data_IF_405800963925
#
_entry.id   IF_405800963925
#
_cell.length_a   1.000
_cell.length_b   1.000
_cell.length_c   1.000
_cell.angle_alpha   90.00
_cell.angle_beta   90.00
_cell.angle_gamma   90.00
#
_symmetry.space_group_name_H-M   'P 1'
#
loop_
_entity.id
_entity.type
_entity.pdbx_description
1 polymer ?
#
# COMPACT_ATOMS: atom_id res chain seq x y z
N UNK A 1 7.85 -8.84 29.28
CA UNK A 1 7.41 -7.14 29.45
C UNK A 1 7.17 -7.45 27.71
N UNK A 2 5.17 -8.01 28.08
CA UNK A 2 4.69 -7.83 26.75
C UNK A 2 4.63 -6.49 25.56
N UNK A 3 5.79 -6.28 24.81
CA UNK A 3 5.77 -5.65 23.53
C UNK A 3 4.84 -5.84 22.68
N UNK A 4 4.55 -4.58 22.08
CA UNK A 4 3.28 -5.16 20.86
C UNK A 4 3.96 -5.20 19.77
N UNK A 5 3.66 -6.85 19.31
CA UNK A 5 4.04 -7.83 18.06
C UNK A 5 3.46 -7.14 16.82
N UNK A 6 4.52 -6.66 15.26
CA UNK A 6 3.72 -6.77 14.38
C UNK A 6 3.92 -8.17 14.49
N UNK A 7 2.39 -7.87 13.51
CA UNK A 7 1.72 -8.85 12.68
C UNK A 7 2.33 -9.42 11.29
N UNK A 8 3.38 -10.52 11.72
CA UNK A 8 4.51 -11.26 10.70
C UNK A 8 3.74 -11.62 9.33
N UNK A 9 2.37 -12.20 9.29
CA UNK A 9 2.26 -12.66 8.36
C UNK A 9 1.84 -11.39 6.64
N UNK A 10 1.32 -10.10 7.92
CA UNK A 10 1.11 -9.07 6.90
C UNK A 10 2.29 -8.55 6.78
N UNK A 11 3.32 -8.59 7.59
CA UNK A 11 4.28 -7.72 7.26
C UNK A 11 5.27 -8.76 6.10
N UNK A 12 5.02 -9.76 5.64
CA UNK A 12 5.82 -10.46 4.56
C UNK A 12 4.98 -10.07 3.21
N UNK A 13 4.14 -9.60 3.17
CA UNK A 13 3.27 -9.26 2.15
C UNK A 13 3.19 -8.60 1.65
N UNK A 14 3.64 -6.96 2.35
CA UNK A 14 3.05 -5.00 2.13
C UNK A 14 4.88 -5.19 2.53
N UNK A 15 5.08 -3.80 1.33
CA UNK A 15 6.02 -2.96 1.89
C UNK A 15 5.92 -1.93 2.07
N UNK A 16 6.40 -1.13 3.00
CA UNK A 16 6.25 0.55 3.59
C UNK A 16 7.34 1.15 2.72
N UNK A 17 6.63 2.59 2.58
CA UNK A 17 7.81 3.39 1.72
C UNK A 17 8.23 4.15 2.57
N UNK A 18 9.23 5.34 2.67
CA UNK A 18 10.09 5.80 3.47
C UNK A 18 8.78 6.91 3.69
N UNK A 19 7.69 7.36 3.21
CA UNK A 19 6.93 8.08 3.16
C UNK A 19 5.58 7.69 4.18
N UNK A 20 5.56 6.46 4.11
CA UNK A 20 4.37 5.63 5.17
C UNK A 20 3.98 4.96 4.01
N UNK A 21 3.46 5.34 3.04
CA UNK A 21 2.59 4.51 2.27
C UNK A 21 2.79 2.95 1.81
N UNK A 22 1.67 2.39 1.77
CA UNK A 22 1.55 1.03 1.87
C UNK A 22 1.55 0.51 0.13
N UNK A 23 3.02 -0.35 -0.31
CA UNK A 23 3.18 -1.23 -1.36
C UNK A 23 2.25 -2.82 -1.30
N UNK A 24 1.73 -3.04 -2.17
CA UNK A 24 1.20 -4.64 -2.32
C UNK A 24 1.19 -5.40 -3.28
N UNK A 25 1.43 -6.51 -3.67
CA UNK A 25 0.74 -7.22 -4.77
C UNK A 25 -0.53 -7.31 -5.35
N UNK A 26 -1.05 -7.51 -6.78
CA UNK A 26 -2.44 -7.45 -6.75
C UNK A 26 -2.65 -9.06 -6.46
N UNK A 27 -3.66 -9.69 -6.32
CA UNK A 27 -4.06 -10.93 -6.05
C UNK A 27 -4.39 -11.60 -7.62
N UNK A 28 -4.40 -12.79 -7.07
CA UNK A 28 -4.64 -13.84 -8.43
C UNK A 28 -4.10 -13.26 -9.31
N UNK A 29 -2.87 -13.19 -9.94
CA UNK A 29 -1.69 -12.43 -10.95
C UNK A 29 -1.04 -13.65 -11.04
N UNK A 30 -1.17 -14.91 -9.96
CA UNK A 30 -0.16 -15.87 -10.61
C UNK A 30 -0.94 -17.00 -11.56
N UNK A 31 -2.01 -17.86 -11.24
CA UNK A 31 -2.80 -18.78 -11.76
C UNK A 31 -4.40 -18.46 -12.45
N UNK A 32 -4.66 -19.45 -13.63
CA UNK A 32 -6.39 -19.30 -14.24
C UNK A 32 -5.68 -17.88 -15.15
N UNK A 33 -4.53 -17.83 -15.97
CA UNK A 33 -4.67 -16.92 -17.02
C UNK A 33 -5.13 -17.17 -18.44
N UNK A 34 -5.38 -18.72 -18.31
CA UNK A 34 -6.03 -19.27 -19.94
C UNK A 34 -7.18 -18.01 -20.14
N UNK A 35 -7.99 -18.16 -19.46
CA UNK A 35 -9.30 -17.67 -19.44
C UNK A 35 -9.49 -15.78 -19.27
N UNK A 36 -8.09 -15.21 -18.99
CA UNK A 36 -7.54 -13.28 -18.61
C UNK A 36 -7.25 -13.06 -19.93
N UNK A 37 -7.52 -11.80 -20.00
CA UNK A 37 -7.08 -11.02 -21.00
C UNK A 37 -5.79 -10.80 -20.92
N UNK A 38 -5.12 -10.43 -22.57
CA UNK A 38 -3.72 -10.06 -22.11
C UNK A 38 -3.84 -8.69 -21.49
N UNK A 39 -4.54 -7.65 -21.71
CA UNK A 39 -4.58 -6.27 -21.10
C UNK A 39 -4.98 -6.57 -19.69
N UNK A 40 -5.67 -7.36 -19.13
CA UNK A 40 -6.24 -8.01 -17.70
C UNK A 40 -4.75 -8.40 -17.01
N UNK A 41 -3.83 -9.40 -17.93
CA UNK A 41 -2.98 -9.79 -17.41
C UNK A 41 -1.99 -8.47 -17.06
N UNK A 42 -1.56 -7.70 -17.95
CA UNK A 42 -0.22 -6.76 -17.64
C UNK A 42 -0.74 -5.54 -16.59
N UNK A 43 -2.30 -5.62 -16.32
CA UNK A 43 -2.54 -4.83 -14.88
C UNK A 43 -1.94 -5.40 -13.75
N UNK A 44 -2.21 -6.82 -13.80
CA UNK A 44 -1.50 -7.72 -12.45
C UNK A 44 0.19 -7.49 -12.33
N UNK A 45 0.76 -6.99 -13.36
CA UNK A 45 1.82 -6.71 -12.98
C UNK A 45 2.49 -5.21 -12.46
N UNK A 46 1.48 -4.05 -12.28
CA UNK A 46 1.89 -3.08 -11.09
C UNK A 46 1.36 -3.44 -10.57
N UNK A 47 1.89 -3.30 -9.20
CA UNK A 47 1.68 -3.11 -7.75
C UNK A 47 0.32 -2.03 -7.45
N UNK A 48 -0.35 -2.47 -6.19
CA UNK A 48 -1.22 -1.44 -5.87
C UNK A 48 -0.91 -0.36 -4.49
N UNK A 49 -1.06 0.25 -4.20
CA UNK A 49 -1.25 0.91 -3.01
C UNK A 49 -2.38 0.87 -2.02
N UNK A 50 -2.59 1.14 -0.84
CA UNK A 50 -3.64 0.73 0.02
C UNK A 50 -4.10 2.45 0.44
N UNK A 51 -5.78 2.24 -0.25
CA UNK A 51 -6.72 3.37 -0.31
C UNK A 51 -6.90 3.74 1.28
N UNK A 52 -7.64 4.92 1.72
CA UNK A 52 -7.53 5.34 2.98
C UNK A 52 -8.24 4.35 4.09
N UNK A 53 -9.46 3.65 3.26
CA UNK A 53 -10.23 3.32 4.23
C UNK A 53 -9.70 1.73 4.63
N UNK A 54 -8.79 1.38 4.29
CA UNK A 54 -7.66 -0.35 5.04
C UNK A 54 -6.63 0.77 5.72
N UNK A 55 -6.09 1.76 5.66
CA UNK A 55 -5.06 2.73 6.70
C UNK A 55 -5.42 2.05 8.36
N UNK A 56 -6.43 1.89 8.68
CA UNK A 56 -7.04 1.87 10.26
C UNK A 56 -6.54 0.80 10.74
N UNK A 57 -6.97 -0.21 10.22
CA UNK A 57 -6.84 -1.70 10.28
C UNK A 57 -5.33 -1.85 10.37
N UNK A 58 -4.75 -1.90 9.10
CA UNK A 58 -3.56 -1.52 8.87
C UNK A 58 -2.44 -1.07 9.70
N UNK A 59 -2.87 0.42 10.82
CA UNK A 59 -2.17 0.73 11.91
C UNK A 59 -1.97 -0.40 12.60
N UNK A 60 -3.10 -0.63 13.16
CA UNK A 60 -3.16 -1.53 14.51
C UNK A 60 -2.69 -2.91 14.41
N UNK A 61 -2.42 -3.62 13.38
CA UNK A 61 -1.18 -4.79 13.26
C UNK A 61 -0.08 -4.47 12.85
N UNK A 62 0.38 -3.70 12.46
CA UNK A 62 2.03 -3.11 12.43
C UNK A 62 2.21 -2.31 13.46
N UNK A 63 0.96 -1.76 14.09
CA UNK A 63 1.79 -0.48 15.29
C UNK A 63 2.56 0.50 14.82
N UNK A 64 2.52 1.24 13.42
CA UNK A 64 2.84 2.04 12.60
C UNK A 64 2.26 3.11 12.16
N UNK A 65 2.72 4.47 12.38
CA UNK A 65 2.19 5.59 11.56
C UNK A 65 1.98 4.98 10.05
N UNK A 66 0.68 5.37 9.09
CA UNK A 66 0.92 5.03 7.92
C UNK A 66 -0.28 5.93 6.91
N UNK A 67 -0.08 5.96 5.69
CA UNK A 67 -0.51 7.07 4.88
C UNK A 67 -1.40 6.49 3.88
N UNK A 68 -1.81 6.39 3.46
CA UNK A 68 -2.68 5.93 2.40
C UNK A 68 -2.25 6.79 1.03
N UNK A 69 -2.67 5.71 0.09
CA UNK A 69 -2.36 6.76 -1.54
C UNK A 69 -2.85 8.52 -1.18
N UNK A 70 -3.99 8.55 -1.41
CA UNK A 70 -4.10 9.98 -1.37
C UNK A 70 -3.77 11.05 -0.49
N UNK A 71 -3.78 10.40 1.08
CA UNK A 71 -3.40 11.64 2.19
C UNK A 71 -1.36 11.55 1.58
N UNK A 72 -1.24 10.82 1.00
CA UNK A 72 0.44 11.06 0.34
C UNK A 72 0.23 12.20 -0.92
N UNK A 73 -0.41 11.90 -1.53
CA UNK A 73 -0.90 12.48 -2.69
C UNK A 73 -0.89 14.43 -2.06
N UNK A 74 -1.89 14.42 -2.05
CA UNK A 74 -2.53 15.61 -0.78
C UNK A 74 -1.31 16.15 -0.13
N UNK A 75 0.07 15.70 0.48
CA UNK A 75 1.03 16.25 1.50
C UNK A 75 2.10 16.37 0.43
N UNK A 76 2.35 15.71 -0.79
CA UNK A 76 2.89 16.09 -1.75
C UNK A 76 2.71 17.43 -2.60
N UNK A 77 1.56 17.80 -2.46
CA UNK A 77 0.89 18.63 -3.26
C UNK A 77 1.02 20.30 -2.11
N UNK A 78 0.63 19.75 -1.30
CA UNK A 78 0.62 20.62 -0.12
C UNK A 78 1.91 21.21 0.30
N UNK A 79 3.25 20.33 -0.40
CA UNK A 79 4.37 20.92 -0.54
C UNK A 79 4.68 21.23 -1.08
N UNK A 80 4.26 20.95 -2.58
CA UNK A 80 4.72 21.94 -3.95
C UNK A 80 4.36 23.30 -3.63
N UNK A 81 3.26 23.55 -3.06
CA UNK A 81 2.54 24.66 -2.91
C UNK A 81 3.39 25.93 -1.88
N UNK A 82 4.23 24.82 -0.91
CA UNK A 82 4.62 25.78 0.32
C UNK A 82 5.99 26.22 -0.39
N UNK A 83 6.70 25.38 -1.79
CA UNK A 83 7.95 25.92 -2.24
C UNK A 83 7.37 26.56 -3.18
N UNK A 84 6.52 27.00 -3.66
CA UNK A 84 6.14 27.65 -4.95
C UNK A 84 5.63 28.79 -4.28
N UNK A 85 5.59 29.75 -2.75
CA UNK A 85 5.12 30.39 -2.36
C UNK A 85 6.51 30.82 -1.54
#
# INVERSE_FOLDING_TARGET
MPKNKSHKGLAKRIKISKTGKIRFGRPHSRHLKSNKTGTQIQSYRKKRYARSGDIRALSKLLFRPLLSQEQHELREAAREVAVAV
#
